data_IF_262119637982
#
_entry.id   IF_262119637982
#
_cell.length_a   1.000
_cell.length_b   1.000
_cell.length_c   1.000
_cell.angle_alpha   90.00
_cell.angle_beta   90.00
_cell.angle_gamma   90.00
#
_symmetry.space_group_name_H-M   'P 1'
#
loop_
_entity.id
_entity.type
_entity.pdbx_description
1 polymer ?
#
# COMPACT_ATOMS: atom_id res chain seq x y z
N UNK A 1 -5.03 -0.17 28.10
CA UNK A 1 -4.68 -0.27 27.15
C UNK A 1 -3.28 1.30 26.65
N UNK A 2 -2.35 1.49 26.25
CA UNK A 2 -2.01 3.13 26.05
C UNK A 2 -2.39 3.38 25.27
N UNK A 3 -2.66 5.17 25.26
CA UNK A 3 -3.12 6.04 23.86
C UNK A 3 -2.19 5.90 22.46
N UNK A 4 -1.18 5.30 22.49
CA UNK A 4 -0.06 5.03 21.32
C UNK A 4 -0.77 4.21 21.20
N UNK A 5 -0.79 2.89 21.61
CA UNK A 5 -1.31 1.36 21.33
C UNK A 5 -2.58 1.83 20.41
N UNK A 6 -3.56 2.77 20.42
CA UNK A 6 -5.19 2.91 20.41
C UNK A 6 -4.58 3.57 19.28
N UNK A 7 -4.14 4.60 18.91
CA UNK A 7 -3.56 5.36 17.86
C UNK A 7 -2.70 4.92 16.47
N UNK A 8 -1.81 3.96 16.95
CA UNK A 8 -1.01 2.81 15.86
C UNK A 8 -2.06 2.14 15.30
N UNK A 9 -2.68 1.37 15.97
CA UNK A 9 -4.10 0.62 15.61
C UNK A 9 -4.98 1.16 14.80
N UNK A 10 -5.27 2.39 15.15
CA UNK A 10 -6.31 3.20 14.07
C UNK A 10 -5.50 3.63 12.66
N UNK A 11 -4.54 3.99 12.73
CA UNK A 11 -3.37 4.24 11.83
C UNK A 11 -3.71 3.41 11.13
N UNK A 12 -3.20 2.09 10.93
CA UNK A 12 -3.23 0.82 10.71
C UNK A 12 -4.39 0.73 9.92
N UNK A 13 -5.56 0.54 10.60
CA UNK A 13 -7.21 0.37 9.95
C UNK A 13 -6.97 0.89 8.82
N UNK A 14 -6.75 2.33 9.35
CA UNK A 14 -7.13 3.53 8.37
C UNK A 14 -5.93 3.36 6.57
N UNK A 15 -4.92 2.86 6.69
CA UNK A 15 -4.03 2.84 5.99
C UNK A 15 -4.41 1.28 5.29
N UNK A 16 -4.93 0.20 5.81
CA UNK A 16 -5.37 -0.45 4.68
C UNK A 16 -6.68 -0.62 4.13
N UNK A 17 -7.64 0.04 4.89
CA UNK A 17 -8.50 1.09 3.97
C UNK A 17 -8.59 1.33 2.99
N UNK A 18 -7.42 2.76 3.46
CA UNK A 18 -7.60 3.59 1.63
C UNK A 18 -6.82 2.74 0.84
N UNK A 19 -6.03 1.63 0.97
CA UNK A 19 -4.88 0.91 0.25
C UNK A 19 -6.03 0.01 -0.64
N UNK A 20 -7.38 -0.55 0.03
CA UNK A 20 -8.00 -1.46 -1.03
C UNK A 20 -8.75 -0.22 -1.54
N UNK A 21 -9.21 0.85 -1.22
CA UNK A 21 -9.67 2.23 -2.01
C UNK A 21 -9.14 2.66 -3.35
N UNK A 22 -7.74 2.85 -3.36
CA UNK A 22 -7.12 2.95 -4.09
C UNK A 22 -6.34 1.59 -4.84
N UNK A 23 -6.56 0.35 -4.36
CA UNK A 23 -6.70 -0.38 -5.59
C UNK A 23 -8.03 -0.74 -6.62
N UNK A 24 -9.57 -0.60 -5.71
CA UNK A 24 -10.43 -0.76 -6.49
C UNK A 24 -10.25 0.36 -7.52
N UNK A 25 -9.77 2.06 -7.13
CA UNK A 25 -9.75 2.81 -8.00
C UNK A 25 -8.82 2.43 -9.70
N UNK A 26 -7.77 2.08 -8.86
CA UNK A 26 -7.00 1.72 -10.07
C UNK A 26 -7.60 0.48 -11.13
N UNK A 27 -8.38 -0.29 -10.28
CA UNK A 27 -8.69 -1.67 -11.51
C UNK A 27 -9.90 -0.96 -11.80
N UNK A 28 -10.91 0.00 -11.65
CA UNK A 28 -11.80 0.57 -12.35
C UNK A 28 -11.47 1.57 -13.55
N UNK A 29 -10.09 2.44 -13.40
CA UNK A 29 -9.08 2.83 -14.15
C UNK A 29 -7.89 2.52 -14.75
N UNK A 30 -7.93 1.01 -15.02
CA UNK A 30 -6.91 0.04 -15.28
C UNK A 30 -6.00 0.79 -16.32
N UNK A 31 -7.08 1.18 -17.86
CA UNK A 31 -6.14 1.97 -18.84
C UNK A 31 -5.39 3.10 -18.47
N UNK A 32 -6.05 3.84 -17.55
CA UNK A 32 -5.69 5.27 -17.00
C UNK A 32 -5.13 5.38 -15.93
N UNK A 33 -4.43 4.47 -15.77
CA UNK A 33 -3.23 4.70 -14.10
C UNK A 33 -1.62 4.35 -14.72
N UNK A 34 -1.16 5.52 -14.23
CA UNK A 34 0.77 5.75 -14.18
C UNK A 34 0.68 4.32 -14.35
N UNK A 35 0.70 3.05 -13.67
CA UNK A 35 1.28 2.55 -13.48
C UNK A 35 1.21 1.82 -14.12
N UNK A 36 0.16 0.97 -14.89
CA UNK A 36 -0.35 0.56 -15.98
C UNK A 36 0.43 1.04 -17.18
N UNK A 37 0.60 2.49 -17.66
CA UNK A 37 1.69 2.94 -18.61
C UNK A 37 3.22 2.45 -18.07
N UNK A 38 3.38 2.53 -17.39
CA UNK A 38 4.69 2.07 -16.64
C UNK A 38 5.36 0.45 -16.97
N UNK A 39 4.37 -0.10 -16.62
CA UNK A 39 4.54 -1.69 -17.18
C UNK A 39 4.39 -1.57 -18.30
N UNK A 40 3.46 -0.79 -19.37
CA UNK A 40 3.17 -1.37 -20.49
C UNK A 40 4.60 -0.89 -21.26
N UNK A 41 5.03 0.49 -21.09
CA UNK A 41 5.95 1.65 -21.51
C UNK A 41 7.20 0.29 -21.12
N UNK A 42 7.63 -0.46 -20.48
CA UNK A 42 8.59 -1.93 -20.22
C UNK A 42 8.21 -3.15 -20.80
N UNK A 43 6.95 -3.19 -21.52
CA UNK A 43 6.64 -4.13 -21.95
C UNK A 43 6.51 -5.45 -21.20
N UNK A 44 6.24 -4.88 -20.30
CA UNK A 44 5.72 -6.35 -18.84
C UNK A 44 4.12 -5.64 -18.58
N UNK A 45 3.41 -5.19 -20.00
CA UNK A 45 2.26 -4.71 -19.23
C UNK A 45 1.47 -5.56 -18.58
N UNK A 46 1.50 -6.92 -19.08
CA UNK A 46 0.15 -8.28 -18.74
C UNK A 46 0.65 -8.87 -17.29
N UNK A 47 1.68 -8.12 -16.97
CA UNK A 47 1.69 -8.69 -15.01
C UNK A 47 1.04 -7.65 -14.62
N UNK A 48 0.96 -6.75 -14.74
CA UNK A 48 0.06 -5.34 -14.58
C UNK A 48 -1.33 -6.02 -13.55
N UNK A 49 -2.04 -6.14 -14.22
CA UNK A 49 -3.25 -6.86 -13.88
C UNK A 49 -2.91 -8.34 -12.74
N UNK A 50 -1.98 -8.99 -12.76
CA UNK A 50 -1.49 -9.99 -12.42
C UNK A 50 -1.36 -9.58 -10.74
N UNK A 51 -0.13 -8.49 -10.74
CA UNK A 51 -0.21 -8.00 -9.45
C UNK A 51 -0.89 -6.53 -8.98
N UNK A 52 -1.94 -6.48 -9.62
CA UNK A 52 -3.03 -5.28 -8.96
C UNK A 52 -4.41 -6.73 -8.58
N UNK A 53 -4.38 -7.42 -8.79
CA UNK A 53 -5.38 -8.67 -8.68
C UNK A 53 -4.76 -8.95 -7.14
N UNK A 54 -3.73 -9.51 -6.97
CA UNK A 54 -3.13 -9.81 -5.63
C UNK A 54 -3.00 -8.57 -4.71
N UNK A 55 -2.59 -7.78 -5.28
CA UNK A 55 -2.52 -6.45 -4.47
C UNK A 55 -3.92 -6.67 -3.57
N UNK A 56 -4.90 -6.00 -4.24
CA UNK A 56 -6.49 -6.46 -3.45
C UNK A 56 -6.72 -7.26 -2.89
N UNK A 57 -6.50 -8.66 -3.41
CA UNK A 57 -6.65 -9.37 -2.63
C UNK A 57 -6.44 -9.40 -0.98
N UNK A 58 -5.14 -9.32 -1.49
CA UNK A 58 -4.32 -8.93 -0.07
C UNK A 58 -5.01 -7.69 0.89
N UNK A 59 -4.93 -6.81 0.55
CA UNK A 59 -5.64 -5.75 1.30
C UNK A 59 -7.22 -6.04 1.61
N UNK A 60 -7.54 -6.70 0.48
CA UNK A 60 -9.77 -7.25 1.42
C UNK A 60 -9.02 -8.07 2.76
N UNK A 61 -8.16 -9.13 2.53
CA UNK A 61 -7.55 -10.09 3.29
C UNK A 61 -6.99 -9.54 4.52
N UNK A 62 -5.93 -8.20 4.45
CA UNK A 62 -5.86 -7.43 5.34
C UNK A 62 -6.85 -6.45 6.12
N UNK A 63 -7.95 -5.96 5.76
CA UNK A 63 -8.91 -5.31 6.16
C UNK A 63 -10.15 -6.02 6.77
N UNK A 64 -9.85 -7.18 6.21
CA UNK A 64 -10.95 -8.44 7.26
C UNK A 64 -9.98 -8.52 8.65
N UNK A 65 -8.88 -9.22 8.73
CA UNK A 65 -8.08 -9.47 9.56
C UNK A 65 -7.90 -8.72 10.61
N UNK A 66 -7.75 -6.92 10.15
CA UNK A 66 -7.91 -5.71 11.32
C UNK A 66 -8.91 -5.40 12.29
N UNK A 67 -9.96 -6.28 11.39
CA UNK A 67 -11.40 -6.38 11.84
C UNK A 67 -11.50 -7.40 13.00
N UNK A 68 -11.22 -8.77 12.37
CA UNK A 68 -11.22 -9.75 13.59
C UNK A 68 -9.86 -10.37 12.99
N UNK A 69 -9.14 -10.06 14.28
CA UNK A 69 -7.68 -10.25 14.61
C UNK A 69 -7.74 -11.97 15.02
N UNK A 70 -6.80 -12.78 14.54
CA UNK A 70 -6.43 -14.04 14.02
C UNK A 70 -4.83 -14.16 13.79
N UNK A 71 -4.16 -15.06 14.38
CA UNK A 71 -2.64 -15.27 14.54
C UNK A 71 -2.66 -15.67 12.85
N UNK A 72 -3.21 -16.03 12.14
CA UNK A 72 -2.88 -15.94 10.56
C UNK A 72 -2.70 -14.79 9.80
N UNK A 73 -3.81 -14.24 10.47
CA UNK A 73 -4.48 -12.11 9.86
C UNK A 73 -3.01 -11.36 10.12
N UNK A 74 -1.77 -11.89 10.86
CA UNK A 74 -0.55 -11.28 11.00
C UNK A 74 -0.10 -11.75 10.13
N UNK A 75 0.06 -12.55 9.86
CA UNK A 75 1.01 -12.91 8.53
C UNK A 75 0.43 -12.23 7.36
N UNK A 76 -1.28 -12.55 6.59
CA UNK A 76 -1.59 -12.01 6.08
C UNK A 76 -1.17 -10.39 5.62
N UNK A 77 -1.52 -9.39 7.03
CA UNK A 77 -1.01 -7.88 7.33
C UNK A 77 0.63 -7.92 6.59
N UNK A 78 1.08 -8.64 7.28
CA UNK A 78 2.83 -8.63 6.56
C UNK A 78 3.21 -8.77 5.42
N UNK A 79 1.85 -9.84 4.47
CA UNK A 79 2.45 -10.25 3.80
C UNK A 79 2.14 -9.02 1.92
N UNK A 80 1.02 -8.13 2.93
CA UNK A 80 0.26 -7.35 2.26
C UNK A 80 1.03 -6.42 2.54
N UNK A 81 1.64 -5.58 3.26
CA UNK A 81 3.07 -4.38 3.53
C UNK A 81 4.40 -4.62 2.39
N UNK A 82 4.64 -6.21 2.70
CA UNK A 82 5.74 -6.46 1.87
C UNK A 82 5.50 -6.59 0.67
N UNK A 83 4.35 -7.11 0.10
CA UNK A 83 4.02 -7.61 -1.29
C UNK A 83 4.30 -5.80 -2.06
N UNK A 84 2.84 -5.16 -1.13
CA UNK A 84 3.16 -3.34 -1.67
C UNK A 84 4.33 -2.95 -1.76
N UNK A 85 5.07 -3.12 -0.42
CA UNK A 85 6.71 -2.48 -0.86
C UNK A 85 7.61 -2.48 -2.31
N UNK A 86 7.71 -4.32 -1.95
CA UNK A 86 8.30 -4.35 -3.71
C UNK A 86 7.31 -4.18 -4.72
N UNK A 87 6.04 -4.70 -4.83
CA UNK A 87 5.51 -3.96 -5.97
C UNK A 87 5.80 -2.02 -5.94
N UNK A 88 5.99 -1.27 -5.04
CA UNK A 88 6.67 0.46 -4.92
C UNK A 88 7.75 0.31 -5.53
N UNK A 89 8.78 -0.86 -4.89
CA UNK A 89 9.84 -0.42 -5.38
C UNK A 89 9.93 -0.93 -6.89
N UNK A 90 9.53 -2.00 -7.70
CA UNK A 90 9.52 -2.62 -9.11
C UNK A 90 9.17 -1.52 -10.10
N UNK A 91 7.51 -0.48 -9.61
CA UNK A 91 7.22 0.46 -10.26
C UNK A 91 7.93 1.73 -10.12
N UNK A 92 8.64 2.19 -8.98
CA UNK A 92 9.87 3.01 -9.25
C UNK A 92 10.84 2.82 -10.26
N UNK A 93 11.62 1.57 -10.09
CA UNK A 93 12.42 1.36 -11.35
C UNK A 93 12.42 1.51 -12.46
N UNK A 94 10.60 1.07 -13.04
CA UNK A 94 10.45 0.77 -14.16
C UNK A 94 10.24 2.28 -14.34
N UNK A 95 9.74 3.04 -13.89
CA UNK A 95 9.49 4.42 -13.60
C UNK A 95 10.49 5.12 -14.35
N UNK A 96 11.56 5.20 -13.32
CA UNK A 96 12.75 6.00 -13.25
C UNK A 96 13.63 5.22 -14.89
N UNK A 97 13.35 4.12 -15.20
CA UNK A 97 14.06 3.67 -16.58
C UNK A 97 13.30 4.83 -17.62
N UNK A 98 11.79 4.65 -17.58
CA UNK A 98 10.88 4.87 -18.50
C UNK A 98 10.59 6.37 -18.07
N UNK A 99 10.78 7.85 -17.62
CA UNK A 99 10.78 8.69 -16.93
C UNK A 99 9.68 9.44 -17.78
N UNK A 100 10.48 9.57 -19.52
CA UNK A 100 9.33 10.50 -19.83
C UNK A 100 7.84 9.97 -20.81
N UNK A 101 7.68 8.68 -20.37
CA UNK A 101 6.30 7.58 -20.55
C UNK A 101 5.66 8.20 -19.35
N UNK A 102 5.99 7.77 -18.17
CA UNK A 102 5.73 7.94 -16.87
C UNK A 102 5.34 9.61 -16.93
N UNK A 103 5.95 10.28 -17.34
CA UNK A 103 5.64 11.88 -17.06
C UNK A 103 4.17 12.10 -18.35
N UNK A 104 4.50 11.42 -19.14
CA UNK A 104 2.73 11.61 -19.83
C UNK A 104 1.95 10.75 -19.72
N UNK A 105 2.20 9.68 -18.88
CA UNK A 105 0.64 8.92 -18.04
C UNK A 105 0.34 9.66 -16.90
N UNK A 106 1.50 10.39 -16.46
CA UNK A 106 1.34 11.30 -15.30
C UNK A 106 0.15 12.53 -15.64
N UNK A 107 0.40 13.15 -16.44
CA UNK A 107 0.31 14.45 -17.19
C UNK A 107 -1.95 13.75 -17.59
N UNK A 108 -1.37 12.64 -18.70
CA UNK A 108 -3.07 12.52 -19.23
C UNK A 108 -3.68 12.05 -18.10
N UNK A 109 -3.46 11.16 -16.98
CA UNK A 109 -4.53 11.02 -15.85
C UNK A 109 -4.89 12.19 -14.87
N UNK A 110 -3.91 13.07 -14.72
CA UNK A 110 -4.34 14.13 -14.12
C UNK A 110 -5.44 15.30 -14.77
N UNK A 111 -5.38 15.70 -16.68
CA UNK A 111 -6.71 16.01 -17.05
C UNK A 111 -7.78 14.71 -17.11
N UNK A 112 -7.36 13.74 -17.23
CA UNK A 112 -8.91 13.12 -16.62
C UNK A 112 -9.49 13.16 -15.42
N UNK A 113 -8.87 13.71 -14.65
CA UNK A 113 -9.54 14.26 -13.25
C UNK A 113 -9.45 15.82 -13.02
N UNK A 114 -9.19 16.53 -14.51
CA UNK A 114 -10.19 17.70 -14.38
C UNK A 114 -9.04 18.84 -13.25
N UNK A 115 -7.91 18.04 -12.81
CA UNK A 115 -6.45 18.62 -11.87
C UNK A 115 -5.95 19.80 -13.11
N UNK A 116 -5.19 20.95 -12.87
CA UNK A 116 -4.33 21.21 -13.43
C UNK A 116 -2.94 20.82 -13.42
N UNK A 117 -2.62 20.48 -14.57
CA UNK A 117 -1.06 20.19 -15.21
C UNK A 117 -0.46 21.40 -14.96
N UNK A 118 0.70 21.17 -14.54
CA UNK A 118 2.05 22.44 -15.01
C UNK A 118 3.10 22.17 -15.06
N UNK A 119 3.63 21.83 -16.14
CA UNK A 119 4.78 21.30 -16.65
C UNK A 119 5.94 21.29 -15.83
N UNK A 120 6.68 22.81 -15.18
CA UNK A 120 7.31 23.19 -14.41
C UNK A 120 6.77 22.08 -13.47
N UNK A 121 6.02 21.92 -12.27
CA UNK A 121 6.09 20.69 -11.33
C UNK A 121 5.63 19.94 -11.90
N UNK A 122 5.63 19.29 -12.85
CA UNK A 122 5.67 18.01 -13.30
C UNK A 122 7.13 17.61 -13.64
N UNK A 123 7.80 18.41 -13.97
CA UNK A 123 9.53 18.30 -14.26
C UNK A 123 9.77 18.65 -12.56
N UNK A 124 9.43 18.88 -12.00
CA UNK A 124 10.38 18.82 -10.48
C UNK A 124 9.79 18.00 -9.92
N UNK A 125 8.43 17.41 -9.77
CA UNK A 125 8.09 15.86 -9.38
C UNK A 125 9.05 14.67 -9.73
N UNK A 126 9.41 14.82 -11.38
CA UNK A 126 10.15 13.59 -11.98
C UNK A 126 11.53 14.13 -11.94
N UNK A 127 12.09 15.07 -11.09
CA UNK A 127 13.32 15.13 -11.15
C UNK A 127 14.12 14.08 -9.96
N UNK A 128 15.69 13.90 -10.40
CA UNK A 128 16.46 13.25 -9.17
C UNK A 128 15.85 13.18 -7.70
N UNK A 129 15.28 14.53 -7.15
CA UNK A 129 14.87 14.64 -5.74
C UNK A 129 13.30 14.45 -5.88
N UNK A 130 12.79 14.94 -6.59
CA UNK A 130 11.39 14.09 -6.55
C UNK A 130 10.98 13.07 -6.19
N UNK A 131 11.96 12.08 -7.40
CA UNK A 131 11.80 10.57 -7.32
C UNK A 131 12.08 10.07 -6.14
N UNK A 132 13.26 10.41 -5.56
CA UNK A 132 14.35 10.40 -3.78
C UNK A 132 13.18 10.55 -2.91
N UNK A 133 12.21 12.17 -3.30
CA UNK A 133 10.92 12.11 -1.91
C UNK A 133 9.79 11.33 -2.28
N UNK A 134 9.99 10.84 -3.66
CA UNK A 134 8.33 10.13 -3.40
C UNK A 134 9.30 8.38 -3.03
N UNK A 135 10.42 8.11 -2.99
CA UNK A 135 10.42 6.84 -2.73
C UNK A 135 10.28 6.54 -1.14
N UNK A 136 10.83 8.31 -0.51
CA UNK A 136 11.28 8.39 0.75
C UNK A 136 9.60 8.12 1.65
N UNK A 137 8.55 8.81 1.26
CA UNK A 137 7.64 9.05 1.13
C UNK A 137 6.67 7.19 1.11
N UNK A 138 7.00 6.62 0.28
CA UNK A 138 6.76 5.20 0.33
C UNK A 138 7.14 4.48 1.31
N UNK A 139 8.72 4.64 1.50
CA UNK A 139 9.36 3.85 2.73
C UNK A 139 8.87 4.47 4.04
N UNK A 140 8.56 5.35 4.27
CA UNK A 140 8.32 6.26 5.02
C UNK A 140 6.90 5.43 5.78
N UNK A 141 6.09 5.37 4.72
CA UNK A 141 4.52 4.39 4.92
C UNK A 141 4.95 3.04 5.26
N UNK A 142 5.71 2.52 4.58
CA UNK A 142 6.08 1.09 5.00
C UNK A 142 6.21 0.88 6.37
N UNK A 143 7.39 1.09 6.33
CA UNK A 143 7.61 1.79 7.89
C UNK A 143 7.06 1.59 8.97
N UNK A 144 6.23 2.77 9.15
CA UNK A 144 5.35 3.49 9.80
C UNK A 144 4.48 2.22 10.12
N UNK A 145 3.95 1.86 8.90
CA UNK A 145 2.66 0.51 8.96
C UNK A 145 3.22 -0.73 9.59
N UNK A 146 4.57 -1.13 9.45
CA UNK A 146 5.31 -2.15 9.87
C UNK A 146 5.47 -2.01 11.71
N UNK A 147 6.01 -0.86 11.59
CA UNK A 147 6.15 -0.50 13.17
C UNK A 147 4.37 -0.57 13.82
N UNK A 148 3.16 -0.05 13.20
CA UNK A 148 1.96 0.14 13.90
C UNK A 148 1.29 -1.82 13.98
N UNK A 149 1.53 -2.52 12.53
CA UNK A 149 1.64 -3.71 12.87
C UNK A 149 2.47 -4.55 14.58
N UNK A 150 3.63 -4.43 14.03
CA UNK A 150 4.17 -5.11 15.34
C UNK A 150 3.84 -4.36 16.78
N UNK A 151 3.54 -3.21 16.73
CA UNK A 151 2.68 -2.66 18.13
C UNK A 151 1.97 -3.08 18.53
N UNK A 152 0.91 -4.09 17.44
CA UNK A 152 -0.53 -4.10 18.02
C UNK A 152 -0.77 -5.99 17.97
N UNK A 153 0.63 -6.66 17.60
CA UNK A 153 0.62 -8.03 17.40
C UNK A 153 -0.05 -8.75 18.36
N UNK A 154 -0.46 -8.05 19.62
CA UNK A 154 -0.84 -8.77 20.87
C UNK A 154 -2.61 -9.33 20.35
N UNK A 155 -3.15 -8.63 19.82
CA UNK A 155 -4.37 -8.61 19.49
C UNK A 155 -4.03 -9.91 18.25
N UNK A 156 -3.28 -9.85 17.26
CA UNK A 156 -3.75 -11.28 17.12
C UNK A 156 -2.92 -12.37 17.51
N UNK A 157 -2.13 -12.18 18.55
CA UNK A 157 -1.71 -13.50 19.67
C UNK A 157 -2.13 -12.93 20.98
N UNK A 158 -3.56 -12.80 21.50
CA UNK A 158 -3.61 -12.75 22.65
C UNK A 158 -3.05 -14.24 23.36
N UNK A 159 -2.82 -13.42 25.06
CA UNK A 159 -2.22 -14.42 25.75
C UNK A 159 -3.20 -15.49 26.09
N UNK A 160 -3.05 -16.76 26.32
CA UNK A 160 -3.91 -17.49 26.23
C UNK A 160 -4.77 -17.19 27.81
N UNK A 161 -5.81 -16.90 28.02
CA UNK A 161 -6.52 -16.67 29.49
C UNK A 161 -6.38 -18.17 30.13
N UNK A 162 -5.66 -17.75 31.39
CA UNK A 162 -5.51 -19.22 31.56
C UNK A 162 -6.47 -19.17 32.82
N UNK A 163 -7.36 -20.23 32.09
CA UNK A 163 -8.44 -20.98 32.49
C UNK A 163 -8.06 -21.48 33.62
N UNK A 164 -7.17 -20.80 35.20
CA UNK A 164 -6.86 -21.10 36.23
C UNK A 164 -7.98 -20.67 37.08
N UNK A 165 -8.78 -21.42 37.59
CA UNK A 165 -9.57 -21.18 38.99
C UNK A 165 -11.50 -20.91 38.38
N UNK A 166 -12.06 -21.94 38.28
CA UNK A 166 -13.71 -22.03 38.71
C UNK A 166 -13.64 -23.90 38.62
N UNK A 167 -12.90 -24.08 39.66
CA UNK A 167 -13.31 -25.50 39.58
C UNK A 167 -12.34 -25.77 41.33
N UNK A 168 -13.25 -25.61 42.50
CA UNK A 168 -12.97 -25.95 43.61
C UNK A 168 -13.36 -25.27 44.98
N UNK A 169 -14.23 -26.30 45.05
CA UNK A 169 -15.25 -26.11 46.23
C UNK A 169 -16.49 -25.08 46.48
#
# INVERSE_FOLDING_TARGET
MSYLRKISFWYLTMFVLFSVGKDFQVALTFTRSTDHAVFHAAGVGSAFPACLAASLVLDLAASYYVFRPKPFGFWVLLLALAFAAIYNLVAFDLASDHLEATKAAYVASRELRGLPTNPEMVNKVFSPEGLRATLGMALFFALSSLGALAANRWRFFPPALNHHGVGGA
#
